data_IF_539914096212
#
_entry.id   IF_539914096212
#
_cell.length_a   1.000
_cell.length_b   1.000
_cell.length_c   1.000
_cell.angle_alpha   90.00
_cell.angle_beta   90.00
_cell.angle_gamma   90.00
#
_symmetry.space_group_name_H-M   'P 1'
#
loop_
_entity.id
_entity.type
_entity.pdbx_description
1 polymer ?
#
# COMPACT_ATOMS: atom_id res chain seq x y z
N UNK A 1 6.12 -9.98 -13.27
CA UNK A 1 4.91 -9.61 -12.00
C UNK A 1 5.01 -8.00 -12.29
N UNK A 2 6.06 -7.14 -12.59
CA UNK A 2 6.14 -6.09 -12.84
C UNK A 2 5.85 -5.25 -14.38
N UNK A 3 5.82 -6.29 -15.24
CA UNK A 3 5.12 -5.39 -16.21
C UNK A 3 3.92 -5.30 -16.00
N UNK A 4 3.31 -5.61 -15.20
CA UNK A 4 1.81 -4.66 -14.89
C UNK A 4 1.80 -3.99 -14.17
N UNK A 5 3.05 -3.40 -13.50
CA UNK A 5 2.86 -2.27 -12.83
C UNK A 5 3.19 -1.19 -13.80
N UNK A 6 4.40 -1.42 -14.36
CA UNK A 6 4.91 -0.26 -15.53
C UNK A 6 3.76 -0.58 -16.79
N UNK A 7 3.59 -1.83 -17.01
CA UNK A 7 2.32 -1.49 -18.07
C UNK A 7 1.00 -1.00 -17.79
N UNK A 8 0.65 -0.86 -16.81
CA UNK A 8 -0.26 -0.05 -16.01
C UNK A 8 -0.41 1.20 -16.09
N UNK A 9 0.41 1.51 -15.84
CA UNK A 9 1.23 3.04 -15.68
C UNK A 9 1.34 3.59 -17.37
N UNK A 10 2.10 2.47 -18.37
CA UNK A 10 2.36 3.05 -19.46
C UNK A 10 0.69 2.71 -20.56
N UNK A 11 -0.17 2.19 -20.56
CA UNK A 11 -0.72 1.93 -20.90
C UNK A 11 -2.27 3.20 -20.79
N UNK A 12 -2.47 3.01 -19.33
CA UNK A 12 -3.19 3.83 -19.10
C UNK A 12 -2.96 5.90 -19.34
N UNK A 13 -1.70 6.25 -19.68
CA UNK A 13 -1.34 7.61 -19.47
C UNK A 13 -1.29 8.16 -21.14
N UNK A 14 -1.93 7.45 -22.21
CA UNK A 14 -1.95 8.30 -23.56
C UNK A 14 -3.48 9.33 -23.08
N UNK A 15 -4.44 9.16 -22.26
CA UNK A 15 -5.63 10.11 -23.02
C UNK A 15 -6.30 10.30 -21.79
N UNK A 16 -5.62 10.72 -20.29
CA UNK A 16 -6.78 10.56 -19.32
C UNK A 16 -5.92 10.88 -17.78
N UNK A 17 -5.16 10.48 -17.99
CA UNK A 17 -4.40 10.12 -16.17
C UNK A 17 -4.48 11.96 -16.33
N UNK A 18 -4.13 11.65 -14.17
CA UNK A 18 -3.80 12.74 -13.43
C UNK A 18 -2.26 12.96 -13.53
N UNK A 19 -1.82 13.48 -14.41
CA UNK A 19 -0.41 13.86 -14.40
C UNK A 19 0.27 14.62 -12.70
N UNK A 20 0.74 14.07 -12.28
CA UNK A 20 1.52 14.87 -11.15
C UNK A 20 2.55 15.59 -11.89
N UNK A 21 2.25 17.41 -11.49
CA UNK A 21 3.17 18.05 -12.05
C UNK A 21 4.70 17.84 -11.86
N UNK A 22 5.01 17.30 -10.86
CA UNK A 22 6.32 17.11 -10.15
C UNK A 22 7.17 15.41 -10.45
N UNK A 23 6.21 14.42 -11.04
CA UNK A 23 6.62 13.31 -11.09
C UNK A 23 7.38 13.13 -12.80
N UNK A 24 8.79 12.47 -12.18
CA UNK A 24 9.72 12.22 -13.34
C UNK A 24 9.29 10.97 -13.87
N UNK A 25 9.02 11.63 -15.13
CA UNK A 25 8.19 10.46 -16.01
C UNK A 25 9.08 8.97 -17.41
N UNK A 26 10.45 9.90 -16.98
CA UNK A 26 11.46 9.10 -17.67
C UNK A 26 12.02 8.14 -16.95
N UNK A 27 12.02 8.47 -16.02
CA UNK A 27 12.64 7.40 -14.72
C UNK A 27 11.18 6.19 -14.72
N UNK A 28 9.82 6.45 -14.19
CA UNK A 28 9.15 5.60 -14.23
C UNK A 28 8.78 5.12 -15.57
N UNK A 29 9.76 4.98 -16.52
CA UNK A 29 10.04 4.10 -17.36
C UNK A 29 10.76 2.95 -16.95
N UNK A 30 11.47 2.84 -15.93
CA UNK A 30 12.43 2.08 -15.40
C UNK A 30 11.20 0.89 -14.50
N UNK A 31 12.26 -0.37 -14.50
CA UNK A 31 11.74 -1.36 -13.99
C UNK A 31 12.54 -1.74 -12.81
N UNK A 32 13.58 -1.85 -11.94
CA UNK A 32 14.68 -1.83 -11.43
C UNK A 32 14.58 -3.15 -11.09
N UNK A 33 13.65 -4.34 -10.18
CA UNK A 33 13.60 -4.99 -9.85
C UNK A 33 13.63 -6.10 -11.24
N UNK A 34 12.61 -6.27 -11.90
CA UNK A 34 12.70 -6.88 -13.22
C UNK A 34 13.51 -6.78 -14.12
N UNK A 35 14.28 -5.55 -14.59
CA UNK A 35 15.63 -5.44 -14.88
C UNK A 35 16.79 -6.45 -14.80
N UNK A 36 16.84 -5.94 -13.08
CA UNK A 36 17.94 -6.93 -12.19
C UNK A 36 17.61 -8.67 -12.57
N UNK A 37 16.30 -8.93 -12.31
CA UNK A 37 16.23 -10.28 -12.19
C UNK A 37 16.22 -10.46 -14.09
N UNK A 38 15.90 -10.29 -15.14
CA UNK A 38 16.35 -10.44 -16.16
C UNK A 38 18.01 -10.58 -16.50
N UNK A 39 18.77 -9.53 -16.20
CA UNK A 39 20.26 -9.67 -15.93
C UNK A 39 20.47 -10.67 -15.08
N UNK A 40 20.12 -11.07 -14.12
CA UNK A 40 20.79 -12.08 -13.20
C UNK A 40 20.23 -13.28 -13.98
N UNK A 41 18.65 -13.96 -14.64
CA UNK A 41 18.33 -15.13 -15.56
C UNK A 41 19.47 -15.39 -16.59
N UNK A 42 19.56 -14.51 -17.21
CA UNK A 42 20.88 -14.17 -18.48
C UNK A 42 22.43 -14.83 -17.85
N UNK A 43 22.25 -14.78 -16.94
CA UNK A 43 24.08 -14.86 -16.40
C UNK A 43 23.84 -16.96 -16.09
N UNK A 44 24.72 -17.37 -16.72
CA UNK A 44 25.19 -19.01 -16.77
C UNK A 44 25.75 -19.07 -14.94
N UNK A 45 24.61 -18.78 -13.98
CA UNK A 45 25.02 -18.97 -12.70
C UNK A 45 24.71 -20.72 -12.04
N UNK A 46 25.51 -21.63 -11.96
CA UNK A 46 24.97 -23.00 -10.83
C UNK A 46 24.50 -22.21 -9.64
N UNK A 47 23.16 -22.83 -9.39
CA UNK A 47 22.46 -22.18 -8.09
C UNK A 47 22.54 -23.67 -7.43
N UNK A 48 22.98 -22.66 -6.28
CA UNK A 48 23.09 -23.70 -4.87
C UNK A 48 22.39 -22.60 -4.13
N UNK A 49 22.08 -21.38 -4.35
CA UNK A 49 20.77 -20.72 -3.49
C UNK A 49 19.40 -21.58 -3.47
N UNK A 50 18.69 -20.80 -2.62
CA UNK A 50 17.11 -21.49 -2.77
C UNK A 50 16.46 -20.28 -3.84
N UNK A 51 15.45 -20.90 -4.07
CA UNK A 51 14.61 -21.79 -4.05
C UNK A 51 14.92 -23.52 -4.66
N UNK A 52 14.38 -24.33 -4.01
CA UNK A 52 15.21 -25.46 -4.39
C UNK A 52 14.58 -26.35 -5.31
N UNK A 53 13.66 -25.34 -6.35
CA UNK A 53 13.47 -26.08 -7.83
C UNK A 53 14.42 -25.37 -8.98
N UNK A 54 16.06 -24.76 -8.06
CA UNK A 54 16.78 -24.33 -9.11
C UNK A 54 16.78 -23.88 -10.22
N UNK A 55 15.51 -22.83 -10.58
CA UNK A 55 15.23 -22.17 -11.50
C UNK A 55 14.64 -23.61 -12.59
N UNK A 56 14.13 -24.26 -12.48
CA UNK A 56 13.08 -25.08 -13.00
C UNK A 56 13.90 -26.82 -13.06
N UNK A 57 15.48 -26.64 -12.75
CA UNK A 57 16.09 -28.13 -12.78
C UNK A 57 16.06 -28.48 -11.78
N UNK A 58 15.46 -28.50 -10.82
CA UNK A 58 15.23 -29.58 -9.75
C UNK A 58 13.59 -29.81 -9.39
N UNK A 59 12.63 -29.10 -10.40
CA UNK A 59 11.08 -29.51 -10.43
C UNK A 59 11.14 -29.24 -11.93
N UNK A 60 11.06 -29.78 -12.76
CA UNK A 60 10.92 -30.15 -14.63
C UNK A 60 8.94 -30.22 -14.48
N UNK A 61 8.56 -30.25 -13.63
CA UNK A 61 7.25 -30.56 -14.20
C UNK A 61 6.38 -29.26 -13.92
N UNK A 62 7.38 -28.27 -12.83
CA UNK A 62 6.74 -27.04 -12.47
C UNK A 62 7.35 -25.78 -13.04
N UNK A 63 8.13 -26.42 -14.09
CA UNK A 63 8.62 -25.49 -14.97
C UNK A 63 8.29 -25.33 -15.81
N UNK A 64 7.66 -26.93 -16.37
CA UNK A 64 6.83 -27.37 -18.02
C UNK A 64 5.40 -26.60 -17.57
N UNK A 65 4.63 -26.21 -16.20
CA UNK A 65 3.51 -25.98 -15.71
C UNK A 65 3.45 -23.99 -15.86
N UNK A 66 4.43 -23.77 -14.90
CA UNK A 66 4.90 -21.92 -14.97
C UNK A 66 6.04 -21.24 -16.40
N UNK A 67 6.60 -22.35 -17.62
CA UNK A 67 6.95 -21.51 -17.86
C UNK A 67 9.11 -21.43 -17.23
N UNK A 68 9.77 -21.97 -18.12
CA UNK A 68 10.62 -21.65 -17.59
C UNK A 68 11.73 -20.36 -17.82
N UNK A 69 10.68 -19.45 -18.05
CA UNK A 69 11.05 -17.69 -17.94
C UNK A 69 10.41 -17.28 -16.45
N UNK A 70 9.25 -17.78 -15.80
CA UNK A 70 8.84 -17.46 -14.92
C UNK A 70 9.82 -18.27 -13.68
N UNK A 71 10.21 -19.47 -13.78
CA UNK A 71 10.31 -19.82 -12.83
C UNK A 71 12.04 -19.66 -12.44
N UNK A 72 12.90 -19.21 -13.70
CA UNK A 72 13.49 -18.79 -13.58
C UNK A 72 13.99 -17.27 -13.35
N UNK A 73 12.83 -16.14 -12.80
CA UNK A 73 12.70 -15.19 -12.35
C UNK A 73 12.14 -15.30 -10.64
N UNK A 74 12.12 -16.35 -10.45
CA UNK A 74 11.89 -16.69 -8.99
C UNK A 74 13.22 -17.13 -8.17
N UNK A 75 13.73 -16.33 -7.33
CA UNK A 75 15.33 -16.03 -6.55
C UNK A 75 14.84 -15.99 -5.53
N UNK A 76 15.95 -15.43 -4.63
CA UNK A 76 15.70 -15.37 -3.55
C UNK A 76 17.04 -14.20 -3.39
N UNK A 77 16.76 -13.41 -2.06
CA UNK A 77 17.54 -11.96 -1.50
C UNK A 77 19.43 -12.27 -1.84
N UNK A 78 20.01 -11.71 -2.80
CA UNK A 78 21.54 -11.66 -3.09
C UNK A 78 21.79 -10.47 -3.78
N UNK A 79 22.92 -10.54 -3.43
CA UNK A 79 23.62 -8.98 -3.44
C UNK A 79 23.33 -8.45 -4.88
N UNK A 80 23.03 -9.17 -5.96
CA UNK A 80 22.57 -8.09 -7.12
C UNK A 80 21.45 -8.11 -7.07
N UNK A 81 20.53 -8.73 -6.42
CA UNK A 81 18.72 -8.33 -6.07
C UNK A 81 18.40 -7.93 -4.82
N UNK A 82 19.60 -7.21 -4.51
CA UNK A 82 18.61 -6.70 -3.07
C UNK A 82 18.30 -7.34 -2.08
N UNK A 83 17.70 -6.98 -0.70
CA UNK A 83 17.40 -7.59 -0.20
C UNK A 83 16.46 -6.46 0.28
N UNK A 84 15.06 -7.27 0.80
CA UNK A 84 13.57 -6.74 1.06
C UNK A 84 13.78 -6.04 2.44
N UNK A 85 14.36 -6.70 3.46
CA UNK A 85 14.55 -6.19 4.81
C UNK A 85 15.87 -4.98 4.84
N UNK A 86 16.28 -4.88 3.81
CA UNK A 86 17.08 -3.47 4.49
C UNK A 86 17.63 -3.27 2.77
N UNK A 87 16.49 -2.85 2.09
CA UNK A 87 17.20 -2.12 0.69
C UNK A 87 18.02 -1.33 0.46
N UNK A 88 19.13 -1.52 -0.28
CA UNK A 88 20.28 -0.46 -0.79
C UNK A 88 20.44 -0.40 -2.21
N UNK A 89 19.89 -0.65 -3.04
CA UNK A 89 20.30 -1.23 -4.58
C UNK A 89 18.43 -1.08 -5.25
N UNK A 90 18.45 -2.29 -5.97
CA UNK A 90 17.54 -2.28 -6.87
C UNK A 90 15.98 -2.33 -5.90
N UNK A 91 16.08 -2.79 -4.97
CA UNK A 91 14.45 -2.81 -4.55
C UNK A 91 14.40 -0.68 -3.80
N UNK A 92 15.39 -0.71 -2.85
CA UNK A 92 15.08 0.57 -2.94
C UNK A 92 14.80 1.42 -4.38
N UNK A 93 15.76 1.30 -5.37
CA UNK A 93 15.15 2.25 -6.74
C UNK A 93 14.03 2.07 -6.90
N UNK A 94 13.09 0.93 -6.91
CA UNK A 94 11.64 0.86 -7.11
C UNK A 94 10.78 1.05 -5.81
N UNK A 95 10.90 1.42 -4.74
CA UNK A 95 10.55 1.87 -3.70
C UNK A 95 10.76 3.15 -4.03
N UNK A 96 11.47 4.21 -4.33
CA UNK A 96 11.99 5.35 -4.88
C UNK A 96 11.23 5.88 -5.86
N UNK A 97 10.77 5.02 -7.02
CA UNK A 97 10.15 5.18 -7.87
C UNK A 97 8.49 5.43 -7.31
N UNK A 98 8.03 4.39 -6.63
CA UNK A 98 6.64 4.39 -6.28
C UNK A 98 6.65 5.74 -5.36
N UNK A 99 6.98 5.87 -4.13
CA UNK A 99 7.07 7.22 -3.91
C UNK A 99 6.86 8.08 -4.37
N UNK A 100 7.51 8.14 -5.67
CA UNK A 100 7.48 9.42 -6.68
C UNK A 100 6.00 9.50 -7.33
N UNK A 101 5.46 7.84 -8.11
CA UNK A 101 4.53 8.06 -8.33
C UNK A 101 3.52 8.09 -7.84
N UNK A 102 3.06 7.64 -6.46
CA UNK A 102 2.22 7.80 -5.38
C UNK A 102 2.25 9.20 -4.99
N UNK A 103 3.08 9.82 -4.86
CA UNK A 103 3.69 11.15 -4.16
C UNK A 103 3.66 11.20 -2.90
N UNK A 104 4.17 9.88 -2.61
CA UNK A 104 4.52 10.14 -0.95
C UNK A 104 6.12 10.34 -0.44
N UNK A 105 6.31 10.30 0.52
CA UNK A 105 7.62 10.68 0.55
C UNK A 105 8.85 9.44 0.70
N UNK A 106 8.17 8.91 1.20
CA UNK A 106 8.58 6.76 1.13
C UNK A 106 7.67 5.71 0.90
N UNK A 107 7.62 5.09 0.43
CA UNK A 107 6.93 3.46 0.07
C UNK A 107 7.96 2.28 -0.12
N UNK A 108 7.18 1.55 0.62
CA UNK A 108 7.26 0.07 1.00
C UNK A 108 7.00 -1.00 0.51
N UNK A 109 7.86 -1.72 -0.30
CA UNK A 109 6.83 -2.81 -0.64
C UNK A 109 7.03 -3.96 0.26
N UNK A 110 5.37 -4.60 0.20
CA UNK A 110 4.84 -5.15 1.59
C UNK A 110 4.70 -6.88 0.74
N UNK A 111 5.22 -7.62 1.43
CA UNK A 111 5.52 -9.08 0.57
C UNK A 111 4.16 -9.97 1.68
N UNK A 112 3.92 -9.38 2.21
CA UNK A 112 2.36 -9.89 2.95
C UNK A 112 1.24 -9.27 3.06
N UNK A 113 1.11 -8.58 1.68
CA UNK A 113 -0.09 -8.10 1.59
C UNK A 113 -0.68 -6.93 2.30
N UNK A 114 -1.44 -6.17 1.90
CA UNK A 114 -2.42 -4.95 2.42
C UNK A 114 -2.68 -4.90 4.15
N UNK A 115 -2.63 -6.42 4.42
CA UNK A 115 -2.75 -6.69 5.61
C UNK A 115 -1.55 -6.29 6.56
N UNK A 116 -0.36 -6.99 6.47
CA UNK A 116 0.86 -6.18 6.93
C UNK A 116 0.99 -4.96 6.67
N UNK A 117 0.73 -3.94 5.56
CA UNK A 117 0.34 -2.67 5.66
C UNK A 117 -0.22 -2.01 6.69
N UNK A 118 -1.30 -2.42 7.00
CA UNK A 118 -1.91 -1.64 7.81
C UNK A 118 -1.62 -2.38 8.93
N UNK A 119 -1.23 -3.57 9.62
CA UNK A 119 -0.75 -3.96 10.66
C UNK A 119 0.54 -3.31 10.79
N UNK A 120 1.42 -2.67 10.39
CA UNK A 120 2.17 -2.22 10.22
C UNK A 120 2.38 -0.43 10.49
N UNK A 121 1.30 0.22 9.81
CA UNK A 121 0.71 1.74 10.24
C UNK A 121 0.31 1.56 11.65
N UNK A 122 -0.52 0.82 12.14
CA UNK A 122 -1.32 0.54 13.04
C UNK A 122 -0.07 0.57 14.61
N UNK A 123 0.76 -0.77 14.09
CA UNK A 123 1.69 -1.03 15.22
C UNK A 123 2.72 -0.12 15.45
N UNK A 124 3.07 1.21 14.46
CA UNK A 124 3.89 2.29 14.08
C UNK A 124 3.60 3.34 15.14
N UNK A 125 2.24 3.27 15.55
CA UNK A 125 1.67 4.82 15.96
C UNK A 125 0.85 4.51 17.00
N UNK A 126 0.35 3.10 17.72
CA UNK A 126 0.33 2.75 18.88
C UNK A 126 0.83 1.95 19.64
N UNK A 127 0.57 2.08 20.97
CA UNK A 127 0.92 1.21 21.80
C UNK A 127 -0.20 0.47 22.60
N UNK A 128 -0.13 -0.35 24.12
CA UNK A 128 -0.79 -0.65 24.55
C UNK A 128 -1.51 0.30 25.18
N UNK A 129 -3.04 0.53 25.68
CA UNK A 129 -3.50 1.62 26.40
C UNK A 129 -3.85 2.65 25.53
N UNK A 130 -3.23 3.12 24.14
CA UNK A 130 -3.51 4.17 23.25
C UNK A 130 -4.71 3.61 22.87
N UNK A 131 -5.82 5.21 22.34
CA UNK A 131 -6.79 5.00 21.64
C UNK A 131 -6.39 5.39 20.39
N UNK A 132 -7.66 4.54 18.96
CA UNK A 132 -7.63 5.06 17.88
C UNK A 132 -8.81 5.26 17.39
N UNK A 133 -9.34 5.84 16.66
CA UNK A 133 -10.53 6.19 15.73
C UNK A 133 -10.81 5.60 14.90
N UNK A 134 -11.62 4.58 14.87
CA UNK A 134 -11.97 3.84 13.43
C UNK A 134 -12.79 3.34 12.95
N UNK A 135 -13.33 3.49 11.78
CA UNK A 135 -15.09 2.91 11.21
C UNK A 135 -15.35 1.58 12.04
N UNK A 136 -16.45 1.30 12.29
CA UNK A 136 -16.66 -0.08 12.72
C UNK A 136 -16.68 -1.18 11.35
N UNK A 137 -16.72 -0.85 10.49
CA UNK A 137 -16.65 -1.76 9.29
C UNK A 137 -15.21 -1.99 8.43
N UNK A 138 -14.10 -1.22 9.39
CA UNK A 138 -12.84 -1.96 8.66
C UNK A 138 -12.39 -3.42 8.48
N UNK A 139 -11.58 -3.38 7.99
CA UNK A 139 -10.53 -4.86 7.18
C UNK A 139 -9.92 -5.56 8.40
N UNK A 140 -10.19 -6.89 8.79
CA UNK A 140 -10.26 -7.60 9.71
C UNK A 140 -8.68 -7.05 10.46
N UNK A 141 -7.54 -6.90 9.42
CA UNK A 141 -6.18 -6.76 9.76
C UNK A 141 -6.22 -5.57 10.61
N UNK A 142 -6.61 -4.60 10.74
CA UNK A 142 -6.86 -3.43 11.56
C UNK A 142 -7.45 -3.91 13.31
N UNK A 143 -8.50 -4.74 13.46
CA UNK A 143 -8.58 -5.38 14.57
C UNK A 143 -7.75 -6.25 14.98
N UNK A 144 -7.22 -7.23 14.41
CA UNK A 144 -5.46 -8.24 14.85
C UNK A 144 -4.67 -7.20 15.21
N UNK A 145 -4.30 -5.75 14.27
CA UNK A 145 -3.08 -4.82 14.98
C UNK A 145 -3.79 -4.40 16.06
N UNK A 146 -5.05 -3.95 16.77
CA UNK A 146 -5.31 -3.73 17.84
C UNK A 146 -4.91 -4.84 18.75
N UNK A 147 -5.28 -5.99 18.73
CA UNK A 147 -4.97 -7.14 19.42
C UNK A 147 -3.67 -6.99 19.25
N UNK A 148 -2.64 -7.36 18.90
CA UNK A 148 -0.94 -7.25 18.77
C UNK A 148 -0.69 -6.08 19.94
N UNK A 149 -1.11 -4.71 19.68
CA UNK A 149 -0.79 -3.96 20.47
C UNK A 149 -1.23 -3.61 21.79
N UNK A 150 -2.29 -3.55 22.15
CA UNK A 150 -3.47 -3.72 23.12
C UNK A 150 -3.59 -2.47 23.02
N UNK A 151 -4.01 -1.96 21.82
CA UNK A 151 -4.68 -0.57 21.90
C UNK A 151 -6.28 -0.54 21.95
N UNK A 152 -6.86 0.75 22.02
CA UNK A 152 -8.20 0.65 22.51
C UNK A 152 -8.90 1.52 21.34
N UNK A 153 -9.72 0.68 20.35
CA UNK A 153 -10.98 1.03 19.60
C UNK A 153 -11.76 2.15 19.96
N UNK A 154 -12.19 3.38 19.12
CA UNK A 154 -13.03 4.35 19.45
C UNK A 154 -13.36 4.51 18.29
N UNK A 155 -15.10 3.33 17.88
CA UNK A 155 -15.79 3.03 16.66
C UNK A 155 -16.62 4.27 16.56
N UNK A 156 -16.48 4.38 15.39
CA UNK A 156 -16.65 5.15 14.28
C UNK A 156 -17.64 4.74 13.45
N UNK A 157 -19.41 4.46 13.94
CA UNK A 157 -20.36 3.61 13.17
C UNK A 157 -20.20 4.69 11.76
N UNK A 158 -19.79 3.98 10.71
CA UNK A 158 -20.76 4.58 9.49
C UNK A 158 -22.14 4.18 9.01
N UNK A 159 -22.65 5.30 8.29
CA UNK A 159 -24.15 5.69 7.71
C UNK A 159 -24.46 3.94 6.99
N UNK A 160 -25.26 3.67 6.55
CA UNK A 160 -26.01 2.77 5.58
C UNK A 160 -26.49 3.21 5.10
N UNK A 161 -26.32 2.66 3.58
CA UNK A 161 -27.59 2.25 3.04
C UNK A 161 -28.93 1.78 2.78
N UNK A 162 -29.76 2.02 3.03
CA UNK A 162 -30.69 0.82 3.27
C UNK A 162 -30.96 0.12 2.26
N UNK A 163 -31.67 1.17 1.35
CA UNK A 163 -32.11 0.43 -0.28
C UNK A 163 -30.88 -1.06 -0.46
N UNK A 164 -29.72 -0.72 -0.31
CA UNK A 164 -28.34 -1.44 -0.78
C UNK A 164 -27.95 -2.14 0.28
N UNK A 165 -28.12 -2.02 1.34
CA UNK A 165 -27.49 -3.02 2.64
C UNK A 165 -26.23 -2.89 2.27
N UNK A 166 -25.64 -1.78 2.22
CA UNK A 166 -24.13 -1.50 2.07
C UNK A 166 -24.15 -0.13 3.21
N UNK A 167 -22.74 -0.17 3.75
CA UNK A 167 -22.22 0.74 4.47
C UNK A 167 -21.32 1.84 3.42
N UNK A 168 -21.66 3.22 4.30
CA UNK A 168 -20.82 4.11 3.52
C UNK A 168 -19.61 4.33 4.38
N UNK A 169 -19.04 5.50 3.49
CA UNK A 169 -17.94 6.44 4.68
C UNK A 169 -18.13 6.60 5.54
N UNK A 170 -17.09 7.45 6.52
CA UNK A 170 -17.08 7.67 7.60
C UNK A 170 -17.93 9.27 7.34
N UNK A 171 -18.77 9.44 8.39
CA UNK A 171 -19.41 10.71 8.46
C UNK A 171 -18.69 11.60 9.49
N UNK A 172 -18.23 12.80 8.69
CA UNK A 172 -17.46 13.72 9.03
C UNK A 172 -17.42 14.76 10.44
N UNK A 173 -18.97 14.72 11.00
CA UNK A 173 -19.96 15.14 11.98
C UNK A 173 -19.79 14.15 13.34
N UNK A 174 -19.62 12.80 12.83
CA UNK A 174 -19.52 11.57 13.56
C UNK A 174 -18.35 11.65 14.18
N UNK A 175 -16.98 11.87 13.09
CA UNK A 175 -15.25 12.32 13.23
C UNK A 175 -15.01 12.73 14.12
N UNK A 176 -15.65 14.21 13.87
CA UNK A 176 -15.49 15.27 14.90
C UNK A 176 -16.00 15.22 16.18
N UNK A 177 -16.77 14.74 16.18
CA UNK A 177 -17.67 14.23 17.89
C UNK A 177 -16.66 13.22 18.45
N UNK A 178 -16.28 11.86 18.17
CA UNK A 178 -15.42 11.34 18.36
C UNK A 178 -13.94 11.55 18.70
N UNK A 179 -13.23 12.68 17.87
CA UNK A 179 -12.12 13.36 18.02
C UNK A 179 -12.04 14.04 19.58
N UNK A 180 -13.47 15.21 19.86
CA UNK A 180 -13.73 15.99 20.72
C UNK A 180 -13.61 14.83 21.97
N UNK A 181 -14.41 13.60 22.10
CA UNK A 181 -14.53 12.99 23.17
C UNK A 181 -13.67 12.14 23.59
N UNK A 182 -12.29 12.06 23.16
CA UNK A 182 -10.90 11.28 23.01
C UNK A 182 -10.25 11.97 22.59
N UNK A 183 -10.01 13.18 23.50
CA UNK A 183 -8.74 14.21 22.65
C UNK A 183 -7.54 12.95 22.82
N UNK A 184 -7.27 12.62 23.95
CA UNK A 184 -5.95 11.47 24.12
C UNK A 184 -5.78 10.44 23.31
N UNK A 185 -6.53 10.22 21.65
CA UNK A 185 -6.28 9.48 20.55
C UNK A 185 -4.99 9.24 20.09
N UNK A 186 -4.53 8.76 19.46
CA UNK A 186 -3.11 9.46 18.77
C UNK A 186 -3.47 8.95 17.50
N UNK A 187 -4.24 8.52 16.75
CA UNK A 187 -4.44 8.01 15.76
C UNK A 187 -5.89 7.97 14.99
N UNK A 188 -6.33 8.23 13.64
CA UNK A 188 -7.79 7.87 13.13
C UNK A 188 -7.63 7.13 12.51
N UNK A 189 -7.94 6.18 12.44
CA UNK A 189 -7.95 5.50 10.99
C UNK A 189 -8.93 5.38 10.13
N UNK A 190 -8.90 5.68 8.64
CA UNK A 190 -9.83 5.82 7.83
C UNK A 190 -9.89 4.45 6.21
N UNK A 191 -11.03 3.85 6.26
CA UNK A 191 -11.48 3.18 5.21
C UNK A 191 -11.78 3.91 3.98
N UNK A 192 -10.73 3.90 3.09
CA UNK A 192 -10.88 5.31 1.91
C UNK A 192 -10.12 5.00 0.31
N UNK A 193 -10.91 4.13 -0.13
CA UNK A 193 -12.51 4.13 -0.63
C UNK A 193 -12.93 2.81 0.22
N UNK A 194 -14.24 2.27 0.71
CA UNK A 194 -14.86 1.21 1.00
C UNK A 194 -14.54 0.38 0.72
N UNK A 195 -15.05 -1.30 0.90
CA UNK A 195 -15.24 -2.18 -0.15
C UNK A 195 -16.22 -1.86 -1.20
N UNK A 196 -17.37 -1.03 -0.97
CA UNK A 196 -18.04 -0.81 -2.03
C UNK A 196 -17.60 0.24 -3.04
N UNK A 197 -16.67 1.05 -2.65
CA UNK A 197 -16.13 2.47 -3.39
C UNK A 197 -16.15 3.29 -3.13
N UNK A 198 -17.34 3.94 -1.99
CA UNK A 198 -17.40 4.79 -1.27
C UNK A 198 -16.09 5.60 -0.43
N UNK A 199 -16.26 6.35 -0.62
CA UNK A 199 -15.07 7.46 -0.11
C UNK A 199 -15.43 8.42 0.69
N UNK A 200 -14.93 8.91 2.29
CA UNK A 200 -15.11 9.50 2.94
C UNK A 200 -14.56 11.37 2.74
N UNK A 201 -15.33 12.31 3.44
CA UNK A 201 -14.38 13.58 3.43
C UNK A 201 -12.85 13.79 4.16
N UNK A 202 -11.77 12.54 3.12
CA UNK A 202 -10.35 12.67 4.01
C UNK A 202 -9.42 13.98 4.10
N UNK A 203 -9.97 15.07 3.01
CA UNK A 203 -9.06 16.40 3.44
C UNK A 203 -9.90 16.92 5.07
N UNK A 204 -11.46 16.82 5.37
CA UNK A 204 -11.85 17.44 6.10
C UNK A 204 -11.27 16.67 7.60
N UNK A 205 -11.39 14.92 7.92
CA UNK A 205 -10.62 14.00 8.49
C UNK A 205 -9.46 14.59 8.78
N UNK A 206 -8.63 14.79 7.59
CA UNK A 206 -7.20 15.04 8.11
C UNK A 206 -6.51 16.24 8.75
N UNK A 207 -7.48 16.89 8.38
CA UNK A 207 -7.55 18.12 9.03
C UNK A 207 -7.86 18.56 10.20
N UNK A 208 -8.65 17.77 10.71
CA UNK A 208 -9.28 17.74 12.21
C UNK A 208 -8.67 16.67 13.52
N UNK A 209 -7.89 15.82 12.22
CA UNK A 209 -6.91 14.88 13.01
C UNK A 209 -5.67 16.06 13.52
N UNK A 210 -5.35 16.47 12.66
CA UNK A 210 -4.10 17.24 12.62
C UNK A 210 -4.16 18.17 13.47
N UNK A 211 -5.14 19.03 13.95
CA UNK A 211 -5.56 20.34 14.84
C UNK A 211 -5.68 19.22 16.08
N UNK A 212 -5.66 18.32 16.32
CA UNK A 212 -5.40 17.83 17.60
C UNK A 212 -3.80 16.68 17.99
N UNK A 213 -3.24 16.84 16.68
CA UNK A 213 -1.94 16.04 17.16
C UNK A 213 -2.05 15.21 16.71
N UNK A 214 -3.41 14.43 16.53
CA UNK A 214 -3.78 12.78 16.17
C UNK A 214 -3.23 12.68 14.47
N UNK A 215 -2.29 11.03 14.25
CA UNK A 215 -1.72 10.64 12.91
C UNK A 215 -3.15 10.07 12.05
N UNK A 216 -2.96 10.37 10.86
CA UNK A 216 -3.94 9.94 9.95
C UNK A 216 -3.40 8.56 9.22
N UNK A 217 -4.26 7.36 9.25
CA UNK A 217 -3.70 6.09 9.02
C UNK A 217 -5.22 5.85 7.87
N UNK A 218 -4.41 5.95 6.21
CA UNK A 218 -5.67 5.59 5.44
C UNK A 218 -5.51 3.97 5.07
N UNK A 219 -6.46 2.68 4.96
CA UNK A 219 -6.74 1.95 5.02
C UNK A 219 -7.45 2.17 3.19
N UNK A 220 -6.29 2.29 2.21
CA UNK A 220 -6.71 1.96 0.62
C UNK A 220 -6.60 1.03 -0.23
N UNK A 221 -6.70 0.08 0.31
CA UNK A 221 -6.55 -1.04 -0.34
C UNK A 221 -7.22 -1.23 -1.32
N UNK A 222 -8.63 -0.44 -1.55
CA UNK A 222 -9.07 -0.28 -2.87
C UNK A 222 -9.46 0.82 -3.67
N UNK A 223 -7.85 1.69 -3.08
CA UNK A 223 -7.72 3.12 -3.71
C UNK A 223 -6.96 3.20 -4.59
N UNK A 224 -6.28 2.16 -5.11
CA UNK A 224 -4.78 2.61 -5.75
C UNK A 224 -4.92 2.87 -7.14
N UNK A 225 -6.04 3.03 -8.11
CA UNK A 225 -6.35 4.03 -8.81
C UNK A 225 -7.17 5.81 -8.70
N UNK A 226 -7.68 5.49 -7.14
CA UNK A 226 -7.36 7.27 -7.02
C UNK A 226 -5.76 8.17 -6.93
N UNK A 227 -4.75 7.56 -7.40
CA UNK A 227 -4.03 8.25 -7.49
C UNK A 227 -3.55 9.28 -8.83
N UNK A 228 -4.05 8.27 -10.09
CA UNK A 228 -4.04 8.01 -11.30
C UNK A 228 -4.85 8.32 -12.27
N UNK A 229 -6.30 8.34 -11.70
CA UNK A 229 -7.70 8.78 -12.35
C UNK A 229 -7.95 10.20 -11.98
N UNK A 230 -8.68 10.62 -13.61
CA UNK A 230 -9.17 12.19 -13.11
C UNK A 230 -10.54 12.11 -12.80
N UNK A 231 -10.45 13.33 -12.23
CA UNK A 231 -12.13 12.91 -11.74
C UNK A 231 -12.40 12.28 -10.55
N UNK A 232 -11.40 11.35 -9.77
CA UNK A 232 -11.95 10.46 -8.85
C UNK A 232 -11.70 11.61 -7.67
N UNK A 233 -11.95 10.95 -6.52
CA UNK A 233 -12.14 11.37 -5.00
C UNK A 233 -10.23 11.49 -4.92
N UNK A 234 -10.18 12.06 -3.60
CA UNK A 234 -8.82 12.79 -3.78
C UNK A 234 -7.97 11.14 -2.68
N UNK A 235 -6.55 11.29 -2.76
CA UNK A 235 -6.11 10.08 -2.36
C UNK A 235 -5.43 10.28 -1.32
N UNK A 236 -4.77 9.58 -0.29
CA UNK A 236 -4.44 9.44 1.01
C UNK A 236 -3.33 10.55 1.48
N UNK A 237 -2.65 10.54 0.03
CA UNK A 237 -1.10 11.40 0.27
C UNK A 237 -1.57 12.47 -0.30
N UNK A 238 -2.57 12.64 -1.25
CA UNK A 238 -2.65 14.04 -1.45
C UNK A 238 -3.89 14.85 -0.36
N UNK A 239 -4.46 13.93 0.38
CA UNK A 239 -5.15 14.78 1.27
C UNK A 239 -4.80 15.41 2.53
N UNK A 240 -3.30 14.58 2.56
CA UNK A 240 -2.26 15.18 3.60
C UNK A 240 -2.35 13.88 4.44
N UNK A 241 -2.75 12.70 4.96
CA UNK A 241 -2.70 11.36 5.50
C UNK A 241 -1.44 11.32 6.16
N UNK A 242 -0.97 10.70 6.78
CA UNK A 242 0.39 10.29 7.19
C UNK A 242 0.51 8.77 6.64
N UNK A 243 0.00 8.07 6.57
CA UNK A 243 0.28 6.76 6.13
C UNK A 243 -0.84 6.21 5.07
N UNK A 244 -0.58 5.25 3.82
CA UNK A 244 -1.49 5.18 3.74
C UNK A 244 -0.98 3.24 3.32
N UNK A 245 -1.91 2.23 3.21
CA UNK A 245 -2.07 0.99 2.55
C UNK A 245 -2.24 0.81 1.38
N UNK A 246 -1.78 0.82 0.09
CA UNK A 246 -2.63 0.32 -1.12
C UNK A 246 -2.15 -1.07 -1.26
N UNK A 247 -3.41 -1.74 -2.29
CA UNK A 247 -3.54 -2.93 -2.65
C UNK A 247 -2.76 -3.40 -4.03
N UNK A 248 -1.68 -3.86 -4.49
CA UNK A 248 -1.43 -3.31 -5.63
C UNK A 248 -2.13 -4.72 -6.80
N UNK A 249 -2.26 -5.88 -5.91
CA UNK A 249 -3.53 -7.02 -6.78
C UNK A 249 -4.71 -6.89 -7.22
N UNK A 250 -5.15 -5.80 -6.59
CA UNK A 250 -6.52 -5.31 -6.37
C UNK A 250 -6.69 -4.27 -7.74
N UNK A 251 -7.26 -2.94 -7.26
CA UNK A 251 -7.42 -1.89 -8.98
C UNK A 251 -5.52 -1.53 -9.51
N UNK A 252 -4.96 -2.08 -9.31
CA UNK A 252 -3.09 -1.55 -9.41
C UNK A 252 -2.97 -2.88 -10.63
N UNK A 253 -3.40 -4.01 -10.97
CA UNK A 253 -3.26 -4.85 -11.72
C UNK A 253 -2.34 -6.04 -11.71
N UNK A 254 -1.49 -6.40 -10.63
CA UNK A 254 -0.41 -6.93 -9.75
C UNK A 254 -0.90 -8.73 -9.88
N UNK A 255 -0.21 -9.28 -9.34
CA UNK A 255 -0.61 -11.14 -8.87
C UNK A 255 -0.26 -10.47 -7.56
N UNK A 256 -1.56 -11.69 -6.87
CA UNK A 256 -1.82 -11.60 -5.48
C UNK A 256 -0.92 -11.28 -4.15
N UNK A 257 -1.13 -10.92 -3.33
CA UNK A 257 -0.26 -10.39 -2.49
C UNK A 257 0.39 -8.98 -2.16
N UNK A 258 0.89 -8.64 -3.84
CA UNK A 258 1.40 -7.51 -4.08
C UNK A 258 0.03 -6.36 -3.30
N UNK A 259 1.43 -5.19 -2.35
CA UNK A 259 0.68 -4.08 -1.89
C UNK A 259 2.19 -3.36 -1.31
N UNK A 260 1.57 -1.82 -1.08
CA UNK A 260 2.60 -1.19 -0.51
C UNK A 260 2.16 -0.30 0.66
N UNK A 261 2.95 -0.06 1.32
CA UNK A 261 2.99 1.03 2.48
C UNK A 261 3.84 2.40 1.96
N UNK A 262 2.93 3.45 2.06
CA UNK A 262 3.38 4.82 1.46
C UNK A 262 3.35 6.02 2.70
N UNK A 263 4.50 6.55 3.24
CA UNK A 263 4.74 7.28 3.89
C UNK A 263 4.40 9.00 3.60
N UNK A 264 3.77 10.00 4.16
CA UNK A 264 3.80 11.18 3.86
C UNK A 264 4.83 12.25 4.39
N UNK A 265 5.27 13.44 4.25
CA UNK A 265 5.92 14.24 4.88
C UNK A 265 5.84 14.01 5.57
N UNK A 266 7.18 14.03 6.94
CA UNK A 266 6.96 14.21 8.13
C UNK A 266 7.22 13.24 9.10
N UNK A 267 6.45 12.03 8.39
CA UNK A 267 6.75 10.45 8.87
C UNK A 267 8.53 10.18 8.65
N UNK A 268 8.64 9.46 9.97
CA UNK A 268 10.29 8.90 10.10
C UNK A 268 10.27 7.35 9.59
N UNK A 269 10.66 7.11 8.41
CA UNK A 269 10.86 5.59 7.59
C UNK A 269 11.36 5.03 8.42
N UNK A 270 12.30 4.94 9.64
CA UNK A 270 13.08 3.98 10.33
C UNK A 270 12.32 3.64 11.49
#
# INVERSE_FOLDING_TARGET
>A
MEYAVTCFFYTNFRDGCRRRQNMNLEAQKRAPIYEALERFRKKRVVPFDVPGHKRGRGNPELAALLGEKCVGLDVNSMKPLDNLCHPVSVIREAEELAADAFGASHAFLMVGGTTSAVQGMILSVCKAGDKIILPRNVHKSAINALVLCGAVPVYVNPEVNSDLGISLGMDIQKVEKAIEENPDAVAVLVNNPTYYGICSDLRSIVKLAHQKGMKVLADEAHGTHLYFGKGLPVNAMEAGADMAAVSMHKSGGSLTQSSMLLLNKGMNPD
#
